data_IF_109628611680
#
_entry.id   IF_109628611680
#
_cell.length_a   1.000
_cell.length_b   1.000
_cell.length_c   1.000
_cell.angle_alpha   90.00
_cell.angle_beta   90.00
_cell.angle_gamma   90.00
#
_symmetry.space_group_name_H-M   'P 1'
#
loop_
_entity.id
_entity.type
_entity.pdbx_description
1 polymer ?
#
# COMPACT_ATOMS: atom_id res chain seq x y z
N UNK A 1 3.98 -6.34 16.48
CA UNK A 1 4.16 -5.54 15.56
C UNK A 1 2.78 -4.99 14.91
N UNK A 2 3.05 -4.07 14.38
CA UNK A 2 1.38 -3.73 13.49
C UNK A 2 1.67 -3.73 12.07
N UNK A 3 1.06 -4.57 11.75
CA UNK A 3 0.96 -4.38 10.30
C UNK A 3 0.01 -3.35 9.69
N UNK A 4 0.33 -2.59 8.80
CA UNK A 4 0.01 -1.92 8.31
C UNK A 4 -0.44 -1.80 6.48
N UNK A 5 -1.67 -1.25 6.18
CA UNK A 5 -1.67 -1.11 4.90
C UNK A 5 -1.31 0.50 3.98
N UNK A 6 -0.71 0.48 2.90
CA UNK A 6 -0.66 1.81 2.25
C UNK A 6 -1.51 1.65 1.08
N UNK A 7 -2.04 2.70 0.63
CA UNK A 7 -2.84 2.86 -0.93
C UNK A 7 -3.39 4.21 -1.29
N UNK A 8 -3.44 4.25 -2.03
CA UNK A 8 -4.43 5.41 -2.96
C UNK A 8 -5.67 4.75 -4.23
N UNK A 9 -6.34 5.20 -3.16
CA UNK A 9 -7.60 4.64 -4.06
C UNK A 9 -8.30 6.25 -4.75
N UNK A 10 -9.21 5.32 -5.82
CA UNK A 10 -10.11 6.50 -6.36
C UNK A 10 -11.59 7.00 -5.32
N UNK A 11 -12.53 7.35 -5.94
CA UNK A 11 -14.10 7.88 -5.20
C UNK A 11 -14.19 6.41 -5.36
N UNK A 12 -14.19 5.75 -6.46
CA UNK A 12 -15.04 4.65 -7.23
C UNK A 12 -13.95 3.55 -6.84
N UNK A 13 -13.16 3.77 -5.43
CA UNK A 13 -11.96 2.75 -5.41
C UNK A 13 -11.27 2.14 -6.01
N UNK A 14 -10.61 2.72 -7.41
CA UNK A 14 -9.95 1.88 -7.99
C UNK A 14 -8.20 1.95 -7.49
N UNK A 15 -7.51 1.02 -7.78
CA UNK A 15 -6.73 1.09 -7.28
C UNK A 15 -5.50 0.30 -8.19
N UNK A 16 -5.74 0.57 -9.31
CA UNK A 16 -4.68 0.08 -10.54
C UNK A 16 -5.83 -0.49 -11.96
N UNK A 17 -5.46 -0.28 -12.71
CA UNK A 17 -5.50 -0.80 -14.04
C UNK A 17 -4.10 -1.28 -15.00
N UNK A 18 -4.67 -2.31 -15.44
CA UNK A 18 -3.35 -3.43 -16.78
C UNK A 18 -1.98 -3.10 -15.33
N UNK A 19 -1.90 -3.38 -13.86
CA UNK A 19 -1.03 -3.98 -13.16
C UNK A 19 -0.21 -2.73 -13.25
N UNK A 20 -0.51 -1.35 -13.45
CA UNK A 20 -0.46 0.33 -13.02
C UNK A 20 -0.97 0.84 -12.50
N UNK A 21 -0.81 1.36 -12.02
CA UNK A 21 -1.65 3.19 -11.12
C UNK A 21 -1.88 4.13 -12.28
N UNK A 22 -3.39 4.27 -12.92
CA UNK A 22 -3.86 4.87 -13.64
C UNK A 22 -3.66 6.43 -13.42
N UNK A 23 -3.32 7.25 -12.60
CA UNK A 23 -2.68 8.17 -12.41
C UNK A 23 -1.43 8.40 -11.94
N UNK A 24 -0.77 9.89 -12.36
CA UNK A 24 0.37 10.83 -11.68
C UNK A 24 0.15 11.27 -10.78
N UNK A 25 0.56 11.06 -9.54
CA UNK A 25 0.73 12.14 -8.82
C UNK A 25 1.96 12.02 -7.29
N UNK A 26 2.98 12.91 -7.89
CA UNK A 26 3.78 13.07 -7.27
C UNK A 26 3.88 13.27 -6.02
N UNK A 27 2.86 14.28 -5.17
CA UNK A 27 2.47 14.12 -3.80
C UNK A 27 2.33 13.04 -2.96
N UNK A 28 1.60 12.10 -3.75
CA UNK A 28 1.06 10.67 -3.30
C UNK A 28 2.55 9.62 -3.00
N UNK A 29 3.39 9.94 -4.81
CA UNK A 29 4.76 9.03 -4.35
C UNK A 29 5.81 9.33 -3.17
N UNK A 30 5.80 10.74 -2.47
CA UNK A 30 6.51 11.44 -1.70
C UNK A 30 5.66 10.99 -0.38
N UNK A 31 4.91 10.26 -0.31
CA UNK A 31 3.93 10.06 1.32
C UNK A 31 4.27 8.70 1.19
N UNK A 32 4.15 8.07 0.30
CA UNK A 32 4.60 6.93 0.22
C UNK A 32 5.72 6.54 0.74
N UNK A 33 6.64 7.14 0.25
CA UNK A 33 8.32 6.85 0.24
C UNK A 33 8.63 7.75 1.56
N UNK A 34 8.16 8.36 2.23
CA UNK A 34 7.78 8.88 3.61
C UNK A 34 7.50 8.19 4.82
N UNK A 35 6.47 7.64 4.43
CA UNK A 35 5.84 6.62 5.01
C UNK A 35 6.92 4.94 5.25
N UNK A 36 7.40 4.88 4.49
CA UNK A 36 7.71 3.15 4.56
C UNK A 36 9.39 3.02 4.74
N UNK A 37 9.96 4.33 3.94
CA UNK A 37 11.05 4.08 4.30
C UNK A 37 11.90 3.94 5.84
N UNK A 38 12.84 3.05 5.88
CA UNK A 38 13.24 2.10 7.18
C UNK A 38 12.13 1.09 7.57
N UNK A 39 11.45 0.58 7.17
CA UNK A 39 10.25 -0.54 7.09
C UNK A 39 10.69 -1.77 6.55
N UNK A 40 10.20 -2.49 6.41
CA UNK A 40 9.73 -4.02 5.76
C UNK A 40 8.75 -3.48 4.99
N UNK A 41 9.32 -3.75 3.01
CA UNK A 41 7.64 -3.51 2.62
C UNK A 41 7.25 -4.79 1.99
N UNK A 42 6.21 -5.16 2.35
CA UNK A 42 5.27 -7.18 1.57
C UNK A 42 4.57 -6.67 0.06
N UNK A 43 4.99 -7.09 -0.47
CA UNK A 43 3.98 -7.45 -1.69
C UNK A 43 3.64 -8.56 -2.69
N UNK A 44 3.08 -8.76 -3.71
CA UNK A 44 2.52 -9.40 -4.48
C UNK A 44 3.57 -9.48 -5.71
N UNK A 45 4.04 -10.72 -6.16
CA UNK A 45 4.40 -10.72 -7.23
C UNK A 45 4.70 -9.57 -8.13
N UNK A 46 3.14 -9.46 -8.76
CA UNK A 46 3.26 -8.72 -9.92
C UNK A 46 2.88 -7.38 -9.47
N UNK A 47 2.62 -6.56 -7.71
CA UNK A 47 3.22 -5.29 -7.55
C UNK A 47 4.14 -5.34 -7.85
N UNK A 48 5.45 -6.07 -7.29
CA UNK A 48 7.32 -5.65 -7.98
C UNK A 48 7.35 -6.19 -9.21
N UNK A 49 7.04 -6.42 -10.37
CA UNK A 49 7.15 -6.46 -11.25
C UNK A 49 6.58 -4.76 -11.84
N UNK A 50 5.74 -4.58 -11.58
CA UNK A 50 4.92 -3.34 -11.71
C UNK A 50 6.02 -2.31 -11.57
N UNK A 51 6.73 -1.85 -9.56
CA UNK A 51 7.87 -0.92 -9.45
C UNK A 51 8.48 -1.76 -10.01
N UNK A 52 9.27 -3.04 -10.98
CA UNK A 52 10.84 -2.91 -11.44
C UNK A 52 11.48 -2.96 -10.73
N UNK A 53 11.86 -2.38 -9.69
CA UNK A 53 13.54 -2.76 -8.93
C UNK A 53 12.75 -2.38 -7.08
N UNK A 54 13.56 -2.98 -6.41
CA UNK A 54 13.47 -3.25 -5.15
C UNK A 54 13.81 -1.65 -4.87
N UNK A 55 12.90 -1.01 -3.16
CA UNK A 55 12.52 0.30 -3.18
C UNK A 55 13.93 0.19 -2.41
N UNK A 56 14.03 1.22 -2.50
CA UNK A 56 15.86 1.60 -1.46
C UNK A 56 15.45 1.91 -0.30
N UNK A 57 16.43 1.30 0.78
CA UNK A 57 16.31 1.58 2.19
C UNK A 57 14.92 0.75 2.93
N UNK A 58 14.61 -0.16 2.39
CA UNK A 58 13.53 -0.32 2.80
C UNK A 58 13.75 -2.54 2.52
N UNK A 59 13.33 -2.82 3.22
CA UNK A 59 13.50 -4.60 3.19
C UNK A 59 12.82 -4.74 2.51
N UNK A 60 12.42 -5.34 1.31
CA UNK A 60 11.68 -5.59 0.01
C UNK A 60 11.45 -7.38 0.19
N UNK A 61 10.06 -7.81 0.45
CA UNK A 61 9.29 -8.80 0.19
C UNK A 61 8.34 -8.93 -0.41
N UNK A 62 8.76 -10.33 -1.38
CA UNK A 62 7.64 -10.51 -2.48
C UNK A 62 7.00 -11.85 -2.28
N UNK A 63 5.62 -11.35 -1.92
CA UNK A 63 4.70 -12.94 -1.56
C UNK A 63 4.65 -13.63 -3.32
N UNK A 64 5.09 -14.70 -3.33
CA UNK A 64 4.39 -15.85 -4.18
C UNK A 64 4.63 -17.20 -4.41
N UNK A 65 3.90 -17.61 -4.75
CA UNK A 65 3.23 -19.25 -4.61
C UNK A 65 4.77 -19.92 -5.21
N UNK A 66 5.13 -19.94 -6.04
CA UNK A 66 6.49 -20.62 -6.44
C UNK A 66 8.09 -19.45 -6.22
N UNK A 67 8.73 -20.21 -6.19
CA UNK A 67 10.03 -19.34 -5.41
C UNK A 67 10.79 -18.34 -6.78
N UNK A 68 10.62 -16.87 -6.65
CA UNK A 68 11.11 -15.69 -7.26
C UNK A 68 12.21 -15.25 -6.81
N UNK A 69 13.17 -15.21 -7.45
CA UNK A 69 14.15 -14.57 -7.15
C UNK A 69 14.86 -13.07 -8.08
N UNK A 70 14.96 -11.95 -7.62
CA UNK A 70 15.70 -10.99 -7.99
C UNK A 70 16.54 -10.67 -6.76
N UNK A 71 17.76 -9.47 -7.28
CA UNK A 71 18.58 -9.19 -6.73
C UNK A 71 18.01 -8.10 -5.62
N UNK A 72 18.07 -7.81 -4.31
CA UNK A 72 17.49 -6.92 -3.52
C UNK A 72 16.57 -7.14 -2.80
N UNK A 73 15.51 -8.56 -3.09
CA UNK A 73 14.41 -9.48 -2.73
C UNK A 73 14.34 -10.20 -1.89
N UNK A 74 14.07 -10.69 -0.94
CA UNK A 74 13.37 -11.51 -0.25
C UNK A 74 11.94 -12.40 -0.90
N UNK A 75 12.29 -13.60 -1.13
CA UNK A 75 10.89 -13.93 -1.74
C UNK A 75 10.59 -15.36 -0.04
N UNK A 76 9.34 -14.65 -0.02
CA UNK A 76 8.22 -15.86 1.06
C UNK A 76 7.84 -16.41 -0.31
N UNK A 77 6.96 -17.34 0.35
CA UNK A 77 6.07 -18.44 0.00
C UNK A 77 5.03 -17.97 0.91
N UNK A 78 4.47 -17.43 2.09
CA UNK A 78 3.42 -17.11 2.73
C UNK A 78 3.51 -15.55 3.83
N UNK A 79 2.56 -15.31 3.70
CA UNK A 79 2.33 -13.94 4.40
C UNK A 79 3.10 -14.06 6.39
N UNK A 80 2.49 -15.24 6.34
CA UNK A 80 3.04 -15.63 7.82
C UNK A 80 4.72 -16.05 8.01
N UNK A 81 5.10 -16.48 7.03
CA UNK A 81 6.88 -16.56 6.44
C UNK A 81 7.40 -15.50 6.47
N UNK A 82 7.12 -14.09 5.82
CA UNK A 82 7.51 -12.80 5.24
C UNK A 82 7.13 -12.36 7.01
N UNK A 83 6.12 -12.33 7.91
CA UNK A 83 5.83 -10.98 8.98
C UNK A 83 6.94 -12.15 9.97
N UNK A 84 6.94 -13.67 10.29
CA UNK A 84 8.22 -13.67 10.95
C UNK A 84 9.44 -13.43 10.48
N UNK A 85 9.47 -13.78 9.30
CA UNK A 85 11.15 -13.10 8.99
C UNK A 85 11.26 -11.56 9.63
N UNK A 86 10.51 -11.05 9.52
CA UNK A 86 10.41 -9.60 9.90
C UNK A 86 9.84 -9.04 10.92
N UNK A 87 10.29 -10.12 12.41
CA UNK A 87 9.32 -9.86 13.35
C UNK A 87 10.18 -8.98 14.25
N UNK A 88 11.08 -8.73 14.17
CA UNK A 88 12.23 -7.65 14.58
C UNK A 88 11.88 -6.15 14.98
N UNK A 89 11.06 -6.03 13.38
CA UNK A 89 10.59 -4.39 13.21
C UNK A 89 9.05 -3.92 14.31
N UNK A 90 9.04 -3.11 14.21
CA UNK A 90 7.29 -2.50 15.12
C UNK A 90 6.89 -2.40 14.40
N UNK A 91 6.56 -1.68 12.92
CA UNK A 91 5.76 -2.12 11.51
C UNK A 91 6.11 -2.34 10.81
N UNK A 92 5.57 -3.25 9.97
CA UNK A 92 4.94 -3.75 8.55
C UNK A 92 4.51 -3.07 7.44
N UNK A 93 4.58 -3.00 6.42
CA UNK A 93 3.57 -2.20 5.61
C UNK A 93 3.26 -3.39 3.99
N UNK A 94 1.81 -3.58 4.33
CA UNK A 94 1.60 -3.97 2.88
C UNK A 94 1.08 -3.14 1.87
N UNK A 95 1.95 -3.42 0.71
CA UNK A 95 2.01 -2.06 -0.31
C UNK A 95 1.13 -3.28 -1.54
N UNK A 96 0.94 -3.96 -2.09
CA UNK A 96 -0.06 -4.62 -2.43
C UNK A 96 0.09 -5.98 -2.85
N UNK A 97 -0.62 -6.80 -3.95
CA UNK A 97 -1.86 -5.96 -4.44
C UNK A 97 -2.88 -5.90 -4.38
N UNK A 98 -4.19 -6.14 -5.05
CA UNK A 98 -5.61 -5.76 -4.55
C UNK A 98 -5.93 -7.32 -3.70
N UNK A 99 -5.28 -8.74 -4.36
CA UNK A 99 -6.00 -10.08 -3.81
C UNK A 99 -4.98 -9.39 -2.29
N UNK A 100 -3.92 -9.11 -1.77
CA UNK A 100 -3.67 -9.27 -0.78
C UNK A 100 -4.01 -8.02 0.04
N UNK A 101 -4.53 -6.70 -0.17
CA UNK A 101 -5.35 -6.25 0.47
C UNK A 101 -6.66 -6.87 1.05
N UNK A 102 -7.41 -7.54 0.07
CA UNK A 102 -8.44 -8.28 0.10
C UNK A 102 -8.19 -8.78 1.57
N UNK A 103 -7.25 -9.68 1.13
CA UNK A 103 -7.15 -10.02 2.44
C UNK A 103 -6.64 -9.96 3.74
N UNK A 104 -5.60 -8.77 3.56
CA UNK A 104 -5.14 -8.73 4.80
C UNK A 104 -5.63 -7.61 5.90
N UNK A 105 -6.53 -6.59 4.92
CA UNK A 105 -7.53 -5.34 5.64
C UNK A 105 -8.59 -5.70 7.27
N UNK A 106 -8.75 -7.20 6.80
CA UNK A 106 -9.45 -7.01 8.25
C UNK A 106 -8.93 -7.46 9.01
N UNK A 107 -7.23 -7.83 8.98
CA UNK A 107 -6.48 -7.97 10.14
C UNK A 107 -5.45 -6.65 10.46
N UNK A 108 -5.59 -5.66 9.51
CA UNK A 108 -4.27 -4.91 9.49
C UNK A 108 -4.71 -3.59 11.05
N UNK A 109 -3.69 -2.97 11.63
CA UNK A 109 -3.76 -2.39 12.25
C UNK A 109 -3.59 -1.23 12.32
N UNK A 110 -3.53 -0.68 11.17
CA UNK A 110 -3.17 0.83 10.15
C UNK A 110 -3.45 0.88 9.11
N UNK A 111 -4.01 1.84 8.68
CA UNK A 111 -3.88 2.08 7.33
C UNK A 111 -3.78 3.72 7.13
N UNK A 112 -2.46 3.62 6.00
CA UNK A 112 -2.69 4.87 5.12
C UNK A 112 -3.09 4.85 4.18
N UNK A 113 -4.12 6.59 3.70
CA UNK A 113 -5.36 6.20 2.36
C UNK A 113 -4.89 7.63 1.98
N UNK A 114 -4.67 7.50 0.91
CA UNK A 114 -4.85 8.50 0.24
C UNK A 114 -6.19 8.27 -0.52
N UNK A 115 -7.16 9.20 -0.35
CA UNK A 115 -8.13 9.62 -1.33
C UNK A 115 -7.86 10.69 -2.48
N UNK A 116 -8.24 9.94 -3.86
CA UNK A 116 -7.78 11.47 -5.02
C UNK A 116 -9.41 11.00 -5.25
N UNK A 117 -9.65 12.62 -4.82
CA UNK A 117 -10.89 13.26 -5.47
C UNK A 117 -11.57 13.00 -6.86
N UNK A 118 -11.28 12.12 -7.64
CA UNK A 118 -11.98 11.58 -9.04
C UNK A 118 -12.28 10.15 -8.70
N UNK A 119 -13.46 10.14 -9.90
CA UNK A 119 -13.39 8.58 -10.77
C UNK A 119 -12.86 8.50 -11.61
N UNK A 120 -11.91 6.84 -11.35
CA UNK A 120 -10.83 6.56 -12.63
C UNK A 120 -11.13 5.46 -12.92
N UNK A 121 -11.34 5.46 -14.23
CA UNK A 121 -11.31 3.63 -14.81
C UNK A 121 -10.62 3.00 -14.51
N UNK A 122 -10.56 1.54 -13.84
CA UNK A 122 -9.57 0.58 -13.59
C UNK A 122 -10.06 -0.69 -13.42
N UNK A 123 -9.39 -1.44 -13.35
CA UNK A 123 -9.98 -3.10 -13.36
C UNK A 123 -9.03 -3.74 -11.85
N UNK A 124 -8.57 -2.82 -10.83
CA UNK A 124 -8.02 -3.37 -9.48
C UNK A 124 -8.69 -2.44 -8.31
N UNK A 125 -9.80 -2.92 -7.60
CA UNK A 125 -10.56 -2.39 -6.62
C UNK A 125 -9.84 -2.41 -4.94
N UNK A 126 -9.54 -1.55 -4.52
CA UNK A 126 -9.38 -1.58 -2.76
C UNK A 126 -10.94 -2.33 -2.37
N UNK A 127 -10.72 -3.27 -1.42
CA UNK A 127 -11.93 -3.56 -0.27
C UNK A 127 -13.08 -2.54 0.29
N UNK A 128 -14.09 -2.44 0.43
CA UNK A 128 -14.84 -1.37 1.20
C UNK A 128 -14.44 -1.86 2.30
N UNK A 129 -14.12 -0.13 2.86
CA UNK A 129 -13.58 0.16 4.62
C UNK A 129 -14.69 0.43 5.33
N UNK A 130 -15.24 -0.05 6.18
CA UNK A 130 -15.92 -0.21 7.29
C UNK A 130 -15.95 0.69 8.69
N UNK A 131 -15.47 2.46 8.05
CA UNK A 131 -15.21 3.36 8.79
C UNK A 131 -15.62 3.05 10.09
N UNK A 132 -16.46 2.52 10.56
CA UNK A 132 -16.79 2.55 11.81
C UNK A 132 -15.91 1.72 12.78
N UNK A 133 -14.91 1.10 12.20
CA UNK A 133 -14.26 0.42 12.92
C UNK A 133 -12.60 0.98 12.76
N UNK A 134 -12.66 2.10 12.61
CA UNK A 134 -11.59 3.50 12.58
C UNK A 134 -11.46 4.75 12.69
N UNK A 135 -10.30 4.73 14.02
CA UNK A 135 -10.20 6.34 14.16
C UNK A 135 -9.36 6.85 13.45
N UNK A 136 -9.50 8.47 12.95
CA UNK A 136 -8.70 9.16 11.99
C UNK A 136 -7.25 9.53 13.06
N UNK A 137 -6.53 9.36 13.13
CA UNK A 137 -5.33 9.93 13.71
C UNK A 137 -5.09 11.14 13.12
N UNK A 138 -4.77 11.16 11.79
CA UNK A 138 -3.83 11.99 10.94
C UNK A 138 -4.72 12.40 9.81
N UNK A 139 -5.14 13.50 9.24
CA UNK A 139 -6.02 14.22 8.11
C UNK A 139 -5.22 15.06 7.05
N UNK A 140 -5.04 15.44 6.12
CA UNK A 140 -4.55 16.41 5.25
C UNK A 140 -5.02 16.69 3.96
N UNK A 141 -5.69 17.98 3.82
CA UNK A 141 -6.44 17.91 1.98
C UNK A 141 -5.34 18.70 1.61
N UNK A 142 -4.93 18.06 -0.19
CA UNK A 142 -3.68 18.67 -0.67
C UNK A 142 -4.70 19.08 -2.44
N UNK A 143 -4.94 20.24 -2.62
CA UNK A 143 -5.26 20.77 -3.68
C UNK A 143 -4.18 20.37 -4.76
N UNK A 144 -5.22 20.00 -6.08
CA UNK A 144 -4.92 19.69 -7.31
C UNK A 144 -3.85 21.56 -7.79
N UNK A 145 -2.50 20.57 -8.53
CA UNK A 145 -1.61 21.54 -8.79
C UNK A 145 -1.22 20.85 -10.31
N UNK A 146 0.04 21.82 -10.74
CA UNK A 146 0.84 21.47 -12.24
C UNK A 146 1.08 20.40 -11.92
N UNK A 147 1.64 19.60 -11.04
CA UNK A 147 2.41 18.82 -11.03
C UNK A 147 1.21 17.30 -10.66
N UNK A 148 0.15 17.70 -9.65
CA UNK A 148 -0.31 17.06 -8.97
C UNK A 148 -1.90 16.91 -9.64
N UNK A 149 -2.80 16.67 -10.71
CA UNK A 149 -3.90 16.79 -11.48
C UNK A 149 -4.91 16.49 -10.29
N UNK A 150 -5.11 15.71 -9.32
CA UNK A 150 -6.00 15.37 -8.40
C UNK A 150 -5.78 16.03 -7.09
N UNK A 151 -7.19 16.10 -7.02
CA UNK A 151 -6.93 17.06 -5.07
C UNK A 151 -7.39 15.53 -4.07
N UNK A 152 -6.73 15.43 -3.54
CA UNK A 152 -6.28 13.83 -2.51
C UNK A 152 -6.51 14.47 -1.04
N UNK A 153 -7.39 13.71 -0.35
CA UNK A 153 -7.18 13.84 0.86
C UNK A 153 -6.22 12.59 1.64
N UNK A 154 -5.00 12.91 2.38
CA UNK A 154 -4.10 11.81 3.31
C UNK A 154 -4.54 11.37 4.04
N UNK A 155 -4.90 10.15 4.72
CA UNK A 155 -5.45 9.81 5.92
C UNK A 155 -4.43 8.98 6.80
N UNK A 156 -4.47 8.87 7.68
CA UNK A 156 -3.66 7.44 8.73
C UNK A 156 -4.87 7.05 9.35
N UNK A 157 -5.60 6.10 9.30
CA UNK A 157 -6.36 5.70 10.04
C UNK A 157 -5.81 4.84 10.92
N UNK A 158 -6.36 4.08 12.23
CA UNK A 158 -5.97 3.58 13.45
C UNK A 158 -7.22 2.22 13.47
N UNK A 159 -7.40 1.11 13.86
CA UNK A 159 -7.83 0.30 14.25
C UNK A 159 -8.65 0.26 15.54
N UNK A 160 -9.96 0.99 15.90
CA UNK A 160 -10.76 0.94 16.88
C UNK A 160 -10.15 -0.49 17.61
N UNK A 161 -9.68 -0.36 19.16
CA UNK A 161 -9.84 -1.65 20.18
C UNK A 161 -10.77 -2.39 20.12
#
# INVERSE_FOLDING_TARGET
>A
MTLSLIVAITKNNVIGKDNQMPWHLPADLARFRKNTTGKPVIMGRKTFESIGRPLPKRTNIVLSRTPYEHEGVIWKNSFESAVDFVKEFDEIMLIGGGELFKQYLPKADKLYLTQIQADIDGDTFFPEINWAEWNIEFEEYRQADEDNPYDCRFLILQRKA
#
